data_IF_299116040822
#
_entry.id   IF_299116040822
#
_cell.length_a   1.000
_cell.length_b   1.000
_cell.length_c   1.000
_cell.angle_alpha   90.00
_cell.angle_beta   90.00
_cell.angle_gamma   90.00
#
_symmetry.space_group_name_H-M   'P 1'
#
loop_
_entity.id
_entity.type
_entity.pdbx_description
1 polymer ?
#
# COMPACT_ATOMS: atom_id res chain seq x y z
N UNK A 1 -3.45 -4.62 -7.74
CA UNK A 1 -2.91 -3.59 -8.55
C UNK A 1 -2.52 -2.98 -6.94
N UNK A 2 -1.19 -2.32 -6.83
CA UNK A 2 -0.73 -1.39 -5.77
C UNK A 2 -1.37 0.06 -6.36
N UNK A 3 -2.09 0.91 -5.62
CA UNK A 3 -2.31 2.41 -5.73
C UNK A 3 -1.53 2.62 -4.78
N UNK A 4 -0.28 2.92 -4.97
CA UNK A 4 0.36 3.96 -4.12
C UNK A 4 0.49 5.03 -4.92
N UNK A 5 -0.49 6.06 -4.14
CA UNK A 5 -0.42 7.26 -4.95
C UNK A 5 0.83 8.04 -4.91
N UNK A 6 1.45 7.89 -6.09
CA UNK A 6 2.97 8.64 -6.50
C UNK A 6 3.07 9.75 -7.17
N UNK A 7 1.90 9.77 -7.90
CA UNK A 7 1.74 11.06 -9.37
C UNK A 7 2.05 12.10 -9.16
N UNK A 8 2.45 12.94 -9.71
CA UNK A 8 3.14 14.15 -9.56
C UNK A 8 2.04 15.03 -10.54
N UNK A 9 0.63 15.58 -9.97
CA UNK A 9 0.37 16.50 -11.13
C UNK A 9 0.77 17.91 -11.31
N UNK A 10 0.95 18.34 -12.32
CA UNK A 10 2.06 19.16 -13.02
C UNK A 10 0.67 20.43 -13.88
N UNK A 11 -0.39 20.48 -13.83
CA UNK A 11 -1.10 21.38 -14.03
C UNK A 11 -2.40 21.26 -14.05
N UNK A 12 -3.57 22.27 -14.04
CA UNK A 12 -4.68 22.32 -13.93
C UNK A 12 -5.38 22.57 -15.63
N UNK A 13 -6.22 21.83 -15.77
CA UNK A 13 -7.39 21.92 -17.15
C UNK A 13 -7.65 23.53 -16.37
N UNK A 14 -8.24 24.13 -17.91
CA UNK A 14 -8.73 25.60 -17.41
C UNK A 14 -10.63 25.54 -17.19
N UNK A 15 -10.79 24.22 -17.62
CA UNK A 15 -12.73 23.32 -17.21
C UNK A 15 -12.70 22.78 -16.07
N UNK A 16 -11.47 22.84 -15.53
CA UNK A 16 -11.75 21.99 -14.13
C UNK A 16 -12.46 22.67 -12.94
N UNK A 17 -13.56 22.00 -12.61
CA UNK A 17 -14.10 22.59 -10.90
C UNK A 17 -13.46 22.43 -10.08
N UNK A 18 -12.11 21.57 -9.75
CA UNK A 18 -11.67 21.55 -8.38
C UNK A 18 -10.31 21.84 -8.70
N UNK A 19 -9.72 23.25 -9.28
CA UNK A 19 -8.16 23.49 -8.52
C UNK A 19 -7.56 22.62 -7.56
N UNK A 20 -6.08 22.67 -8.27
CA UNK A 20 -5.35 22.37 -7.20
C UNK A 20 -4.52 23.30 -6.82
N UNK A 21 -3.89 23.56 -5.97
CA UNK A 21 -3.15 24.52 -5.16
C UNK A 21 -1.77 24.58 -5.66
N UNK A 22 -1.36 25.85 -6.30
CA UNK A 22 0.01 26.08 -7.01
C UNK A 22 0.66 25.03 -8.06
N UNK A 23 -0.19 25.22 -8.52
CA UNK A 23 0.26 24.10 -10.52
C UNK A 23 -0.63 25.19 -10.96
N UNK A 24 0.14 25.43 -12.36
CA UNK A 24 -0.52 26.34 -13.44
C UNK A 24 -1.83 26.06 -14.15
N UNK A 25 -2.64 26.79 -14.42
CA UNK A 25 -3.44 26.22 -15.34
C UNK A 25 -3.47 26.52 -16.80
N UNK A 26 -3.73 24.88 -17.05
CA UNK A 26 -3.67 25.24 -18.69
C UNK A 26 -4.74 25.10 -19.79
N UNK A 27 -4.72 25.38 -20.90
CA UNK A 27 -5.93 25.47 -21.95
C UNK A 27 -6.12 23.95 -22.09
N UNK A 28 -7.24 23.45 -22.20
CA UNK A 28 -7.65 22.50 -22.13
C UNK A 28 -8.88 22.40 -23.04
N UNK A 29 -9.09 23.84 -23.82
CA UNK A 29 -10.19 23.55 -24.88
C UNK A 29 -10.18 21.99 -26.10
N UNK A 30 -9.33 21.64 -26.43
CA UNK A 30 -9.11 20.44 -27.14
C UNK A 30 -9.73 19.61 -26.90
N UNK A 31 -9.93 19.72 -25.46
CA UNK A 31 -10.78 18.03 -24.93
C UNK A 31 -11.98 18.37 -25.08
N UNK A 32 -12.72 17.39 -25.69
CA UNK A 32 -14.09 16.51 -25.53
C UNK A 32 -14.80 16.65 -23.95
N UNK A 33 -14.55 17.15 -23.26
CA UNK A 33 -14.73 17.09 -21.96
C UNK A 33 -16.11 16.31 -21.18
N UNK A 34 -17.30 16.90 -22.48
CA UNK A 34 -18.76 15.99 -22.40
C UNK A 34 -18.73 14.44 -22.54
N UNK A 35 -17.78 13.98 -23.78
CA UNK A 35 -17.35 13.15 -24.10
C UNK A 35 -16.55 11.74 -23.95
N UNK A 36 -16.56 11.10 -22.18
CA UNK A 36 -15.32 10.19 -22.44
C UNK A 36 -14.83 9.07 -23.62
N UNK A 37 -15.56 9.11 -24.63
CA UNK A 37 -15.36 7.74 -25.81
C UNK A 37 -14.27 8.82 -26.34
N UNK A 38 -14.62 10.05 -26.50
CA UNK A 38 -13.98 11.13 -27.43
C UNK A 38 -12.67 11.16 -26.82
N UNK A 39 -12.70 11.52 -25.69
CA UNK A 39 -11.17 11.71 -24.86
C UNK A 39 -10.17 10.32 -25.28
N UNK A 40 -10.80 9.54 -24.69
CA UNK A 40 -9.62 8.06 -25.01
C UNK A 40 -9.60 8.09 -26.61
N UNK A 41 -10.66 8.40 -27.51
CA UNK A 41 -10.18 8.03 -28.80
C UNK A 41 -9.19 8.88 -29.02
N UNK A 42 -8.87 10.60 -28.51
CA UNK A 42 -7.54 10.86 -28.71
C UNK A 42 -6.26 10.54 -28.36
N UNK A 43 -6.50 9.56 -27.42
CA UNK A 43 -4.86 8.75 -26.86
C UNK A 43 -4.74 7.68 -27.87
N UNK A 44 -5.75 7.14 -28.45
CA UNK A 44 -5.90 5.80 -29.71
C UNK A 44 -5.52 5.78 -31.28
N UNK A 45 -5.35 6.92 -31.50
CA UNK A 45 -5.37 7.18 -32.98
C UNK A 45 -4.44 6.57 -33.45
N UNK A 46 -5.42 5.76 -34.93
CA UNK A 46 -4.98 4.57 -35.51
C UNK A 46 -3.30 4.98 -35.82
N UNK A 47 -2.57 4.50 -36.18
CA UNK A 47 -1.03 4.73 -36.56
C UNK A 47 -0.23 5.90 -35.92
N UNK A 48 -0.39 6.58 -34.82
CA UNK A 48 0.28 7.10 -33.76
C UNK A 48 0.99 5.75 -32.93
N UNK A 49 2.35 5.53 -32.65
CA UNK A 49 3.06 4.59 -32.05
C UNK A 49 2.73 5.39 -30.29
N UNK A 50 3.05 5.12 -29.35
CA UNK A 50 3.29 5.54 -27.81
C UNK A 50 2.20 6.72 -27.04
N UNK A 51 1.00 6.81 -27.26
CA UNK A 51 0.01 7.30 -26.94
C UNK A 51 -0.97 6.68 -26.89
N UNK A 52 -1.67 6.56 -25.57
CA UNK A 52 -2.40 5.81 -24.82
C UNK A 52 -4.36 6.24 -24.55
N UNK A 53 -5.28 5.35 -24.59
CA UNK A 53 -6.01 6.23 -23.62
C UNK A 53 -7.26 5.52 -23.12
N UNK A 54 -7.94 5.27 -22.14
CA UNK A 54 -9.12 4.83 -21.40
C UNK A 54 -10.01 5.55 -21.03
N UNK A 55 -11.44 5.48 -21.07
CA UNK A 55 -12.52 5.69 -20.11
C UNK A 55 -13.10 4.55 -19.38
N UNK A 56 -13.53 4.46 -18.30
CA UNK A 56 -14.57 3.55 -17.38
C UNK A 56 -15.52 4.34 -16.13
N UNK A 57 -16.62 3.97 -16.60
CA UNK A 57 -17.98 4.19 -15.59
C UNK A 57 -17.59 4.02 -14.28
N UNK A 58 -17.72 5.10 -13.22
CA UNK A 58 -17.71 5.00 -11.72
C UNK A 58 -18.99 4.59 -10.86
N UNK A 59 -18.88 3.82 -10.16
CA UNK A 59 -20.05 3.18 -9.04
C UNK A 59 -20.87 4.57 -8.81
N UNK A 60 -20.50 5.82 -8.47
CA UNK A 60 -21.52 6.97 -8.81
C UNK A 60 -22.30 7.51 -9.35
N UNK A 61 -22.08 6.62 -10.81
CA UNK A 61 -22.79 7.31 -11.89
C UNK A 61 -22.02 8.27 -12.64
N UNK A 62 -21.25 8.48 -12.18
CA UNK A 62 -19.84 9.47 -12.79
C UNK A 62 -19.01 8.45 -13.72
N UNK A 63 -17.85 9.30 -14.71
CA UNK A 63 -16.76 8.27 -15.59
C UNK A 63 -15.56 9.05 -15.30
N UNK A 64 -14.66 8.19 -15.29
CA UNK A 64 -13.53 8.38 -15.30
C UNK A 64 -12.68 8.39 -17.15
N UNK A 65 -12.22 9.74 -17.45
CA UNK A 65 -11.30 9.32 -18.52
C UNK A 65 -9.96 9.84 -18.85
N UNK A 66 -8.98 8.95 -19.56
CA UNK A 66 -7.31 9.34 -19.42
C UNK A 66 -7.06 9.65 -21.11
N UNK A 67 -6.32 10.55 -21.60
CA UNK A 67 -5.45 10.56 -22.88
C UNK A 67 -4.35 11.21 -22.50
N UNK A 68 -3.01 10.37 -23.18
CA UNK A 68 -1.66 11.28 -23.84
C UNK A 68 -2.06 12.02 -24.66
N UNK A 69 -1.42 13.53 -24.76
CA UNK A 69 -1.63 14.80 -24.93
C UNK A 69 -0.30 15.11 -26.85
N UNK A 70 -1.51 15.62 -27.49
CA UNK A 70 -0.88 15.43 -29.33
C UNK A 70 -0.22 16.28 -29.55
N UNK A 71 -0.09 17.36 -28.66
CA UNK A 71 1.07 18.33 -28.81
C UNK A 71 2.37 18.17 -27.99
N UNK A 72 2.38 17.44 -26.70
CA UNK A 72 3.30 16.89 -25.36
C UNK A 72 2.83 15.53 -25.29
N UNK A 73 3.39 14.29 -26.19
CA UNK A 73 3.62 13.30 -26.14
C UNK A 73 3.87 12.45 -24.52
N UNK A 74 5.12 13.18 -24.09
CA UNK A 74 5.21 13.49 -22.55
C UNK A 74 4.41 13.34 -21.33
N UNK A 75 2.95 14.19 -21.60
CA UNK A 75 2.06 14.64 -20.64
C UNK A 75 0.86 13.76 -21.00
N UNK A 76 -0.07 14.07 -20.00
CA UNK A 76 -1.44 13.20 -20.16
C UNK A 76 -2.39 13.58 -19.02
N UNK A 77 -3.88 13.68 -19.71
CA UNK A 77 -4.46 13.92 -18.96
C UNK A 77 -5.51 13.11 -18.55
N UNK A 78 -6.23 13.65 -17.61
CA UNK A 78 -6.84 12.84 -16.92
C UNK A 78 -7.97 13.70 -16.13
N UNK A 79 -8.97 12.79 -16.64
CA UNK A 79 -10.35 14.27 -16.59
C UNK A 79 -11.34 12.82 -15.58
N UNK A 80 -11.99 13.32 -14.30
CA UNK A 80 -12.82 12.80 -13.51
C UNK A 80 -13.93 13.77 -13.62
N UNK A 81 -14.88 12.98 -13.77
CA UNK A 81 -16.28 13.81 -13.76
C UNK A 81 -17.73 13.15 -12.61
N UNK A 82 -18.19 13.68 -11.61
CA UNK A 82 -19.36 13.89 -10.70
C UNK A 82 -20.50 14.28 -11.57
N UNK A 83 -21.95 13.90 -10.95
CA UNK A 83 -22.80 14.39 -11.55
C UNK A 83 -22.86 15.30 -10.53
N UNK A 84 -22.66 15.21 -9.01
CA UNK A 84 -23.00 16.30 -8.51
C UNK A 84 -22.07 17.02 -7.92
N UNK A 85 -20.90 16.54 -8.14
CA UNK A 85 -19.53 17.64 -7.46
C UNK A 85 -18.95 17.72 -8.39
N UNK A 86 -18.71 17.91 -9.79
CA UNK A 86 -18.57 18.22 -11.28
C UNK A 86 -17.11 17.40 -11.84
N UNK A 87 -16.64 18.15 -12.43
CA UNK A 87 -15.58 17.98 -12.91
C UNK A 87 -13.74 17.75 -12.52
N UNK A 88 -12.81 17.19 -12.46
CA UNK A 88 -11.51 17.34 -12.03
C UNK A 88 -11.05 17.01 -13.48
N UNK A 89 -10.30 18.10 -14.03
CA UNK A 89 -9.42 18.35 -15.30
C UNK A 89 -8.32 18.28 -14.39
N UNK A 90 -6.81 17.85 -14.70
CA UNK A 90 -5.89 17.65 -14.38
C UNK A 90 -4.49 16.63 -15.46
N UNK A 91 -3.61 17.57 -15.51
CA UNK A 91 -1.96 16.93 -16.16
C UNK A 91 -1.55 16.66 -16.01
N UNK A 92 -1.21 15.24 -15.96
CA UNK A 92 0.14 14.69 -15.69
C UNK A 92 1.03 14.37 -16.52
N UNK A 93 2.67 13.72 -15.93
CA UNK A 93 3.04 13.07 -17.11
C UNK A 93 2.60 11.71 -17.75
N UNK A 94 2.77 11.58 -18.81
CA UNK A 94 2.38 10.81 -19.79
C UNK A 94 2.99 9.40 -18.69
N UNK A 95 3.53 9.03 -18.05
CA UNK A 95 4.70 8.19 -16.91
C UNK A 95 3.40 7.55 -15.99
N UNK A 96 2.75 8.60 -15.76
CA UNK A 96 2.06 8.59 -14.43
C UNK A 96 1.02 8.66 -14.47
N UNK A 97 0.13 9.08 -16.43
CA UNK A 97 -1.35 9.28 -16.37
C UNK A 97 -2.21 8.00 -16.38
N UNK A 98 -1.87 6.79 -16.61
CA UNK A 98 -2.39 5.68 -16.34
C UNK A 98 -3.04 4.98 -15.14
N UNK A 99 -1.81 5.45 -14.16
CA UNK A 99 -2.07 5.07 -12.91
C UNK A 99 -2.79 6.10 -11.75
N UNK A 100 -2.59 7.29 -12.39
CA UNK A 100 -2.93 8.43 -11.77
C UNK A 100 -4.86 8.08 -12.39
N UNK A 101 -5.09 8.08 -13.09
CA UNK A 101 -6.39 7.50 -14.05
C UNK A 101 -7.49 6.59 -12.76
N UNK A 102 -6.59 6.02 -12.64
CA UNK A 102 -6.44 4.48 -11.86
C UNK A 102 -7.57 4.41 -10.51
N UNK A 103 -6.36 5.75 -9.76
CA UNK A 103 -6.70 6.28 -8.31
C UNK A 103 -8.01 7.16 -8.36
N UNK A 104 -8.67 7.39 -9.19
CA UNK A 104 -9.77 7.91 -9.72
C UNK A 104 -11.21 6.73 -10.09
N UNK A 105 -10.70 5.93 -10.42
CA UNK A 105 -11.73 4.75 -10.89
C UNK A 105 -12.42 4.11 -9.84
N UNK A 106 -12.70 4.30 -8.62
CA UNK A 106 -13.09 4.38 -7.78
C UNK A 106 -14.06 5.58 -7.30
N UNK A 107 -14.06 5.48 -5.82
CA UNK A 107 -14.49 6.53 -4.72
C UNK A 107 -14.37 7.92 -5.18
N UNK A 108 -13.03 8.10 -5.31
CA UNK A 108 -12.18 9.41 -5.14
C UNK A 108 -12.45 10.50 -6.29
N UNK A 109 -12.90 11.64 -5.78
CA UNK A 109 -13.29 12.80 -6.75
C UNK A 109 -12.51 13.45 -7.16
N UNK A 110 -11.47 13.33 -6.28
CA UNK A 110 -10.01 14.76 -6.06
C UNK A 110 -9.43 14.29 -4.91
N UNK A 111 -7.74 14.41 -5.10
CA UNK A 111 -6.33 14.41 -4.46
C UNK A 111 -6.20 16.13 -4.15
N UNK A 112 -5.73 15.91 -2.61
CA UNK A 112 -4.70 17.30 -2.13
C UNK A 112 -3.67 16.56 -1.24
N UNK A 113 -2.90 17.47 -0.74
CA UNK A 113 -1.90 17.53 0.16
C UNK A 113 -1.03 16.15 0.11
N UNK A 114 -0.68 15.84 -1.22
CA UNK A 114 -0.02 14.53 -1.16
C UNK A 114 -0.66 13.47 -1.20
N UNK A 115 -2.25 13.22 -1.61
CA UNK A 115 -2.81 12.16 -1.59
C UNK A 115 -3.73 11.36 -0.40
N UNK A 116 -4.43 12.75 0.19
CA UNK A 116 -5.41 12.52 0.77
C UNK A 116 -6.72 12.66 -0.15
N UNK A 117 -7.78 11.93 0.09
CA UNK A 117 -8.64 11.84 -1.26
C UNK A 117 -10.23 12.48 -0.67
N UNK A 118 -10.61 12.83 -1.43
CA UNK A 118 -12.35 12.61 -0.51
C UNK A 118 -13.58 12.38 -2.05
N UNK A 119 -14.11 11.80 -1.27
CA UNK A 119 -15.12 11.37 -1.72
C UNK A 119 -16.31 11.65 -2.39
N UNK A 120 -16.95 13.11 -1.79
CA UNK A 120 -18.06 14.12 -2.08
C UNK A 120 -18.19 14.39 -1.03
N UNK A 121 -18.16 13.62 0.38
CA UNK A 121 -18.74 13.97 1.51
C UNK A 121 -17.80 13.58 2.76
N UNK A 122 -16.57 12.67 2.69
CA UNK A 122 -15.66 12.40 4.08
C UNK A 122 -14.32 12.44 3.28
N UNK A 123 -13.30 13.34 3.58
CA UNK A 123 -11.62 13.47 3.68
C UNK A 123 -11.62 11.92 4.25
N UNK A 124 -10.12 11.06 3.08
CA UNK A 124 -9.60 9.90 3.59
C UNK A 124 -8.24 10.35 3.45
N UNK A 125 -7.47 9.51 4.40
CA UNK A 125 -5.70 9.49 4.10
C UNK A 125 -5.18 8.95 2.82
N UNK A 126 -4.21 9.09 2.70
CA UNK A 126 -3.56 8.37 1.12
C UNK A 126 -4.06 6.65 1.30
N UNK A 127 -3.88 5.92 0.68
CA UNK A 127 -4.25 4.90 0.62
C UNK A 127 -3.08 4.36 0.80
N UNK A 128 -2.54 3.70 1.78
CA UNK A 128 -1.54 3.03 2.34
C UNK A 128 -1.49 1.71 2.85
N UNK A 129 -2.49 1.41 3.71
CA UNK A 129 -2.58 0.20 4.32
C UNK A 129 -3.32 -1.04 3.30
N UNK A 130 -2.87 -2.22 3.27
CA UNK A 130 -3.48 -2.79 1.72
C UNK A 130 -4.41 -4.16 2.58
N UNK A 131 -5.30 -4.46 2.88
CA UNK A 131 -6.01 -5.32 3.59
C UNK A 131 -6.24 -6.89 2.85
N UNK A 132 -4.92 -7.48 2.84
CA UNK A 132 -4.97 -8.73 1.92
C UNK A 132 -5.82 -9.91 1.73
N UNK A 133 -6.84 -10.36 2.82
CA UNK A 133 -7.76 -10.61 2.84
C UNK A 133 -8.60 -10.40 1.56
N UNK A 134 -9.41 -9.23 1.46
CA UNK A 134 -10.45 -8.80 1.08
C UNK A 134 -9.92 -7.51 -0.86
N UNK A 135 -8.46 -7.76 -0.14
CA UNK A 135 -7.93 -7.05 -1.67
C UNK A 135 -7.70 -5.64 -2.01
N UNK A 136 -8.33 -4.95 -0.99
CA UNK A 136 -8.35 -3.66 -0.91
C UNK A 136 -7.58 -2.67 -0.02
N UNK A 137 -7.44 -1.73 -0.74
CA UNK A 137 -6.98 -0.84 0.37
C UNK A 137 -7.96 0.04 1.75
N UNK A 138 -7.28 0.23 3.02
CA UNK A 138 -8.15 0.29 3.94
C UNK A 138 -8.56 1.64 3.69
N UNK A 139 -10.07 2.46 3.56
CA UNK A 139 -9.51 3.94 3.88
C UNK A 139 -10.03 4.56 4.99
N UNK A 140 -9.07 5.04 5.36
CA UNK A 140 -9.03 5.58 6.86
C UNK A 140 -9.77 7.44 6.82
N UNK A 141 -10.33 7.45 7.66
CA UNK A 141 -11.30 8.82 7.55
C UNK A 141 -9.91 9.69 7.83
N UNK A 142 -10.30 11.26 7.93
CA UNK A 142 -9.16 12.15 8.35
C UNK A 142 -10.27 13.22 9.30
N UNK A 143 -10.09 13.09 10.27
CA UNK A 143 -10.83 13.21 11.93
C UNK A 143 -11.02 15.31 11.68
N UNK A 144 -12.09 15.35 11.63
CA UNK A 144 -12.11 16.79 11.98
C UNK A 144 -11.50 17.65 10.88
N UNK A 145 -11.66 17.18 9.47
CA UNK A 145 -11.28 17.83 8.13
C UNK A 145 -12.52 18.67 7.73
N UNK A 146 -11.77 19.80 7.30
CA UNK A 146 -12.72 20.77 6.77
C UNK A 146 -12.01 21.08 5.11
N UNK A 147 -13.42 21.08 4.75
CA UNK A 147 -13.06 21.25 2.78
C UNK A 147 -12.43 22.94 2.51
N UNK A 148 -11.70 23.18 1.74
CA UNK A 148 -11.63 24.55 1.85
C UNK A 148 -11.57 24.87 0.14
N UNK A 149 -13.13 25.50 -0.14
CA UNK A 149 -13.20 26.19 -1.34
C UNK A 149 -12.28 27.27 -1.95
N UNK A 150 -12.83 27.59 -3.35
CA UNK A 150 -11.88 28.37 -4.37
C UNK A 150 -12.91 29.89 -3.39
N UNK A 151 -13.86 29.74 -2.94
CA UNK A 151 -14.23 31.12 -2.20
C UNK A 151 -13.98 31.11 -0.94
N UNK A 152 -12.99 30.57 -0.32
CA UNK A 152 -12.18 30.76 0.72
C UNK A 152 -11.01 31.27 1.40
N UNK A 153 -10.88 31.43 -0.01
CA UNK A 153 -9.00 31.75 -0.39
C UNK A 153 -8.98 33.08 -0.67
N UNK A 154 -7.59 34.40 -0.48
CA UNK A 154 -7.69 35.60 -0.68
C UNK A 154 -8.08 35.95 -2.09
N UNK A 155 -8.34 36.74 -2.09
CA UNK A 155 -8.87 37.15 -3.35
C UNK A 155 -7.63 37.68 -3.82
N UNK A 156 -7.23 37.37 -5.25
CA UNK A 156 -6.10 37.47 -6.43
C UNK A 156 -6.57 38.73 -7.32
N UNK A 157 -5.74 38.87 -7.97
CA UNK A 157 -6.09 39.78 -8.92
C UNK A 157 -6.05 39.32 -10.49
N UNK A 158 -6.92 39.06 -11.37
CA UNK A 158 -7.40 38.44 -12.18
C UNK A 158 -6.47 39.34 -13.55
N UNK A 159 -6.33 40.34 -13.66
CA UNK A 159 -5.18 41.19 -14.33
C UNK A 159 -4.24 40.67 -14.27
N UNK A 160 -3.63 40.17 -13.40
CA UNK A 160 -2.56 39.49 -13.13
C UNK A 160 -1.91 38.05 -13.38
N UNK A 161 -3.12 37.62 -13.30
CA UNK A 161 -3.35 36.01 -13.67
C UNK A 161 -2.76 35.49 -15.11
N UNK A 162 -2.15 34.20 -15.26
CA UNK A 162 -1.37 33.66 -16.36
C UNK A 162 -2.65 32.00 -16.98
N UNK A 163 -2.56 31.94 -17.98
CA UNK A 163 -2.82 30.78 -19.09
C UNK A 163 -2.50 30.35 -19.66
N UNK A 164 -1.53 29.24 -19.39
CA UNK A 164 -0.68 28.30 -19.95
C UNK A 164 -1.27 27.62 -21.19
N UNK A 165 -0.34 27.83 -22.96
CA UNK A 165 -0.41 26.48 -23.76
C UNK A 165 0.00 25.48 -23.37
N UNK A 166 -0.21 24.35 -23.60
CA UNK A 166 0.54 23.20 -23.42
C UNK A 166 1.88 22.71 -23.64
N UNK A 167 2.15 23.69 -24.82
CA UNK A 167 3.70 23.69 -25.58
C UNK A 167 4.46 24.67 -24.43
N UNK A 168 3.90 25.72 -23.92
CA UNK A 168 4.65 26.40 -22.84
C UNK A 168 5.29 25.90 -21.75
N UNK A 169 4.87 24.67 -21.56
CA UNK A 169 4.76 24.29 -19.85
C UNK A 169 6.72 23.68 -20.03
N UNK A 170 7.36 24.28 -19.53
CA UNK A 170 8.45 23.92 -19.26
C UNK A 170 9.32 22.48 -17.99
N UNK A 171 9.81 22.14 -17.60
CA UNK A 171 10.57 21.57 -16.48
C UNK A 171 9.79 22.55 -15.29
N UNK A 172 10.54 23.95 -14.78
CA UNK A 172 10.21 24.86 -13.93
C UNK A 172 8.79 24.81 -13.48
N UNK A 173 8.01 25.03 -14.67
CA UNK A 173 6.35 25.26 -14.31
C UNK A 173 5.81 24.24 -14.43
N UNK A 174 6.49 23.17 -14.08
CA UNK A 174 5.64 21.74 -14.05
C UNK A 174 6.03 20.74 -12.42
N UNK A 175 6.60 22.11 -11.78
CA UNK A 175 6.59 21.53 -10.14
C UNK A 175 5.47 21.88 -9.24
N UNK A 176 5.11 21.15 -8.20
CA UNK A 176 4.30 21.89 -6.98
C UNK A 176 5.27 23.13 -6.85
N UNK A 177 4.45 24.32 -6.40
CA UNK A 177 4.86 25.71 -6.59
C UNK A 177 5.17 26.52 -7.75
N UNK A 178 4.97 25.95 -8.55
CA UNK A 178 5.57 26.41 -10.09
C UNK A 178 4.81 28.30 -10.12
N UNK A 179 3.62 28.19 -9.87
CA UNK A 179 2.43 29.38 -9.81
C UNK A 179 2.83 30.28 -8.65
N UNK A 180 4.08 31.06 -8.50
CA UNK A 180 4.32 32.06 -7.83
C UNK A 180 3.18 33.36 -7.48
N UNK A 181 2.08 33.19 -8.14
CA UNK A 181 0.97 34.00 -8.27
C UNK A 181 -0.51 33.20 -8.27
N UNK A 182 -0.33 31.63 -7.65
CA UNK A 182 -1.92 30.92 -7.83
C UNK A 182 -2.88 31.83 -7.58
N UNK A 183 -3.06 32.85 -6.40
CA UNK A 183 -4.00 33.54 -6.59
C UNK A 183 -4.54 34.59 -7.64
N UNK A 184 -3.63 34.92 -8.16
CA UNK A 184 -4.03 36.00 -9.50
C UNK A 184 -4.60 34.83 -10.49
N UNK A 185 -4.24 34.01 -10.73
CA UNK A 185 -4.35 32.76 -12.12
C UNK A 185 -5.57 32.35 -11.52
N UNK A 186 -5.69 32.14 -9.95
CA UNK A 186 -7.01 31.29 -9.73
C UNK A 186 -7.99 32.28 -10.14
N UNK A 187 -7.97 33.64 -9.67
CA UNK A 187 -8.80 34.56 -9.96
C UNK A 187 -9.65 34.43 -11.36
N UNK A 188 -8.09 34.49 -12.28
CA UNK A 188 -8.11 34.73 -13.57
C UNK A 188 -9.39 33.66 -14.11
N UNK A 189 -9.09 32.62 -13.52
CA UNK A 189 -9.92 31.24 -13.68
C UNK A 189 -11.23 31.01 -13.69
N UNK A 190 -11.46 32.05 -11.94
CA UNK A 190 -12.62 31.91 -11.89
C UNK A 190 -13.81 32.84 -12.72
N UNK A 191 -13.14 34.19 -13.28
CA UNK A 191 -13.38 34.91 -14.37
C UNK A 191 -14.20 34.02 -15.23
N UNK A 192 -13.54 33.74 -15.81
CA UNK A 192 -13.66 32.75 -17.18
C UNK A 192 -14.67 31.47 -17.14
N UNK A 193 -14.37 31.05 -15.97
CA UNK A 193 -15.13 29.77 -15.88
C UNK A 193 -16.61 29.97 -15.59
N UNK A 194 -17.43 30.93 -15.54
CA UNK A 194 -18.68 31.69 -16.18
C UNK A 194 -19.66 31.17 -15.30
N UNK A 195 -19.56 30.14 -14.29
CA UNK A 195 -20.34 29.68 -13.44
C UNK A 195 -21.82 28.93 -14.22
N UNK A 196 -21.72 27.47 -14.15
CA UNK A 196 -22.62 26.26 -13.55
C UNK A 196 -21.97 25.86 -12.30
N UNK A 197 -21.30 26.16 -11.34
CA UNK A 197 -21.38 25.71 -10.19
C UNK A 197 -20.45 27.14 -9.53
N UNK A 198 -21.23 27.14 -8.58
CA UNK A 198 -20.62 28.34 -7.34
C UNK A 198 -18.94 28.03 -6.86
N UNK A 199 -18.47 29.01 -6.48
CA UNK A 199 -17.16 29.22 -6.08
C UNK A 199 -16.91 28.39 -4.87
N UNK A 200 -17.64 28.67 -3.80
CA UNK A 200 -18.10 27.73 -2.46
C UNK A 200 -17.59 25.91 -3.03
N UNK A 201 -18.77 25.35 -4.04
CA UNK A 201 -18.39 24.12 -4.21
C UNK A 201 -17.37 24.06 -5.44
N UNK A 202 -16.57 24.48 -5.48
CA UNK A 202 -14.99 24.44 -6.08
C UNK A 202 -13.85 24.04 -4.88
N UNK A 203 -14.01 22.78 -4.46
CA UNK A 203 -12.86 22.13 -3.89
C UNK A 203 -11.41 22.46 -3.90
N UNK A 204 -10.72 23.21 -3.26
CA UNK A 204 -8.93 23.65 -3.67
C UNK A 204 -8.27 22.64 -2.48
N UNK A 205 -8.96 22.94 -1.40
CA UNK A 205 -7.77 22.21 -0.62
C UNK A 205 -8.27 21.57 0.71
N UNK A 206 -8.05 21.04 1.91
CA UNK A 206 -8.36 20.70 3.05
C UNK A 206 -7.80 20.84 3.90
N UNK A 207 -8.25 21.52 5.53
CA UNK A 207 -7.32 21.58 6.58
C UNK A 207 -7.81 20.46 7.70
N UNK A 208 -6.74 20.17 8.62
CA UNK A 208 -7.06 19.21 9.38
C UNK A 208 -6.04 19.31 11.02
N UNK A 209 -6.62 19.21 11.97
CA UNK A 209 -5.43 18.90 12.67
C UNK A 209 -3.87 17.56 12.68
N UNK A 210 -4.11 17.00 11.79
CA UNK A 210 -3.18 16.18 11.17
C UNK A 210 -2.46 17.13 9.96
N UNK A 211 -2.58 17.92 9.48
CA UNK A 211 -1.92 18.68 8.26
C UNK A 211 -1.81 20.01 8.96
N UNK A 212 -1.63 20.53 9.99
CA UNK A 212 -1.36 21.39 10.88
C UNK A 212 0.20 21.53 11.08
N UNK A 213 0.93 22.84 10.54
CA UNK A 213 2.38 22.92 9.75
C UNK A 213 3.22 22.36 10.95
N UNK A 214 2.89 22.67 12.33
CA UNK A 214 3.49 22.30 13.61
C UNK A 214 3.47 20.54 13.83
N UNK A 215 2.96 20.21 13.18
CA UNK A 215 2.54 18.75 13.79
C UNK A 215 3.17 17.63 12.92
N UNK A 216 3.68 18.70 11.51
CA UNK A 216 4.38 17.97 10.58
C UNK A 216 5.94 17.30 10.84
N UNK A 217 6.26 15.73 10.36
CA UNK A 217 7.45 15.23 10.43
C UNK A 217 8.31 15.88 9.27
N UNK A 218 9.77 15.80 9.97
CA UNK A 218 10.70 15.60 8.96
C UNK A 218 11.34 13.90 8.47
N UNK A 219 12.20 14.14 7.91
CA UNK A 219 12.79 12.89 7.49
C UNK A 219 13.24 11.95 8.75
N UNK A 220 14.02 12.71 9.58
CA UNK A 220 14.14 11.80 10.41
C UNK A 220 12.88 11.07 11.15
N UNK A 221 11.94 11.59 11.64
CA UNK A 221 11.02 11.67 12.50
C UNK A 221 10.18 10.39 11.32
N UNK A 222 9.58 10.20 10.19
CA UNK A 222 9.50 9.29 9.25
C UNK A 222 10.23 8.00 9.24
N UNK A 223 12.05 8.79 9.53
CA UNK A 223 11.94 7.21 9.59
C UNK A 223 12.34 6.47 10.57
N UNK A 224 12.13 7.04 11.94
CA UNK A 224 12.04 6.49 13.41
C UNK A 224 10.70 5.88 13.30
N UNK A 225 9.43 6.38 12.85
CA UNK A 225 8.55 5.93 13.00
C UNK A 225 8.51 4.58 12.05
N UNK A 226 9.15 4.33 10.79
CA UNK A 226 9.33 3.50 9.64
C UNK A 226 10.59 1.87 10.44
N UNK A 227 10.73 2.69 11.35
CA UNK A 227 12.31 1.62 12.13
C UNK A 227 13.15 1.68 11.17
N UNK A 228 13.77 3.00 10.34
CA UNK A 228 14.85 2.39 9.28
C UNK A 228 15.57 3.73 9.81
N UNK A 229 17.04 3.82 8.84
CA UNK A 229 17.66 4.90 8.77
C UNK A 229 17.46 6.10 7.93
N UNK A 230 17.77 7.08 8.99
CA UNK A 230 17.29 8.28 7.74
C UNK A 230 18.07 8.06 6.50
N UNK A 231 19.09 7.77 6.50
CA UNK A 231 19.75 7.29 4.76
C UNK A 231 19.27 6.65 3.93
N UNK A 232 18.69 5.50 4.41
CA UNK A 232 17.47 4.38 3.99
C UNK A 232 17.17 5.03 3.07
N UNK A 233 15.59 5.97 3.89
CA UNK A 233 14.89 6.52 3.74
C UNK A 233 14.98 7.66 2.23
N UNK A 234 16.30 8.24 2.45
CA UNK A 234 16.85 9.36 1.22
C UNK A 234 16.93 8.39 0.01
N UNK A 235 17.36 6.96 0.51
CA UNK A 235 17.19 6.17 -0.85
C UNK A 235 16.29 5.50 -1.56
N UNK A 236 15.17 5.78 -0.41
CA UNK A 236 13.99 4.78 -1.06
C UNK A 236 13.08 6.22 -1.73
N UNK A 237 13.27 6.85 -1.20
CA UNK A 237 13.13 7.98 -2.04
C UNK A 237 13.67 8.71 -3.32
N UNK A 238 14.73 8.70 -3.52
CA UNK A 238 15.50 8.55 -4.61
C UNK A 238 15.34 7.39 -5.55
N UNK A 239 14.90 6.60 -5.52
CA UNK A 239 14.72 5.27 -6.13
C UNK A 239 13.93 5.31 -6.53
N UNK A 240 12.07 6.11 -5.86
CA UNK A 240 10.78 5.41 -6.18
C UNK A 240 10.81 4.08 -5.31
N UNK A 241 11.86 3.48 -4.17
CA UNK A 241 11.50 2.40 -3.97
C UNK A 241 10.34 2.32 -2.32
N UNK A 242 9.93 1.16 -1.86
CA UNK A 242 9.40 0.76 -0.94
C UNK A 242 8.23 1.50 -0.37
N UNK A 243 7.29 2.18 -1.79
CA UNK A 243 6.04 2.92 -1.43
C UNK A 243 6.42 4.00 -0.33
N UNK A 244 6.84 4.61 -0.27
CA UNK A 244 7.08 6.14 0.62
C UNK A 244 6.15 7.20 0.03
N UNK A 245 5.18 7.12 1.45
CA UNK A 245 4.16 8.09 0.67
C UNK A 245 4.55 9.21 0.48
N UNK A 246 3.49 10.55 -0.42
CA UNK A 246 3.94 11.67 -1.02
C UNK A 246 4.33 12.56 0.38
N UNK A 247 4.83 13.72 0.25
CA UNK A 247 4.52 14.41 1.52
C UNK A 247 4.09 15.63 1.57
N UNK A 248 2.79 15.68 2.31
CA UNK A 248 2.24 16.50 2.73
C UNK A 248 2.24 18.34 2.73
N UNK A 249 3.29 18.59 2.80
CA UNK A 249 4.21 19.95 2.31
C UNK A 249 5.15 19.68 2.54
N UNK A 250 5.93 20.77 1.40
CA UNK A 250 7.10 21.30 1.28
C UNK A 250 7.34 22.66 2.29
N UNK A 251 8.63 22.27 3.26
CA UNK A 251 8.82 23.75 4.54
C UNK A 251 10.33 23.93 3.79
N UNK A 252 10.57 25.52 3.66
CA UNK A 252 11.99 25.67 3.24
C UNK A 252 12.67 24.59 2.49
N UNK A 253 12.19 23.57 1.35
CA UNK A 253 12.62 22.74 0.97
C UNK A 253 12.56 21.49 1.31
N UNK A 254 11.86 21.37 1.88
CA UNK A 254 12.09 19.93 2.96
C UNK A 254 10.85 19.07 2.82
N UNK A 255 10.83 17.91 2.34
CA UNK A 255 9.71 17.47 2.14
C UNK A 255 8.97 17.30 3.80
N UNK A 256 7.62 17.11 4.53
CA UNK A 256 7.00 16.69 5.10
C UNK A 256 5.94 16.62 5.41
N UNK A 257 5.42 15.18 6.24
CA UNK A 257 4.54 14.35 6.32
C UNK A 257 3.68 14.36 7.54
N UNK A 258 2.57 13.91 7.83
CA UNK A 258 1.33 13.57 8.48
C UNK A 258 2.16 12.53 9.60
N UNK A 259 1.46 12.88 11.03
CA UNK A 259 2.11 11.59 11.62
C UNK A 259 1.17 10.17 11.28
N UNK A 260 0.06 10.70 11.20
CA UNK A 260 -0.81 9.21 10.81
C UNK A 260 -0.51 8.43 9.47
N UNK A 261 0.24 9.16 8.42
CA UNK A 261 0.18 9.03 7.28
C UNK A 261 2.24 8.04 7.48
N UNK A 262 2.93 8.65 8.44
CA UNK A 262 4.14 7.78 8.68
C UNK A 262 3.62 6.72 9.57
N UNK A 263 2.93 6.56 10.34
CA UNK A 263 2.32 5.37 11.10
C UNK A 263 1.46 4.59 9.76
N UNK A 264 0.69 4.99 8.78
CA UNK A 264 -0.21 4.11 8.14
C UNK A 264 1.32 3.07 7.33
N UNK A 265 2.23 4.17 6.90
CA UNK A 265 2.97 3.55 5.98
C UNK A 265 4.30 2.33 6.75
N UNK A 266 4.26 3.25 8.26
CA UNK A 266 5.14 1.95 8.86
C UNK A 266 4.00 0.76 9.35
N UNK A 267 3.03 0.79 9.72
CA UNK A 267 1.92 -0.35 8.85
C UNK A 267 1.96 -1.42 8.60
N UNK A 268 2.11 -0.99 7.32
CA UNK A 268 2.02 -1.15 5.84
C UNK A 268 3.44 -2.10 5.19
N UNK A 269 4.90 -1.35 6.12
CA UNK A 269 5.71 -1.89 6.43
C UNK A 269 5.95 -3.31 7.19
N UNK A 270 5.21 -3.27 8.03
CA UNK A 270 5.21 -4.55 9.21
C UNK A 270 4.39 -5.33 8.72
N UNK A 271 3.36 -5.14 7.74
CA UNK A 271 2.62 -6.55 7.28
C UNK A 271 3.03 -6.89 6.22
N UNK A 272 4.03 -6.31 5.55
CA UNK A 272 4.95 -6.79 4.78
C UNK A 272 5.42 -8.38 4.61
N UNK A 273 5.47 -9.06 3.91
CA UNK A 273 6.17 -10.25 3.94
C UNK A 273 7.62 -10.27 4.95
N UNK A 274 8.55 -9.22 4.43
CA UNK A 274 9.59 -9.37 4.62
C UNK A 274 9.56 -8.32 6.31
N UNK A 275 8.26 -7.52 6.81
CA UNK A 275 8.32 -7.43 8.40
C UNK A 275 7.60 -8.29 8.77
N UNK A 276 6.70 -9.08 8.20
CA UNK A 276 6.20 -10.45 8.98
C UNK A 276 7.86 -11.44 9.57
N UNK A 277 7.90 -11.43 8.86
CA UNK A 277 9.56 -12.43 8.62
C UNK A 277 10.10 -11.85 9.87
N UNK A 278 10.62 -10.43 9.62
CA UNK A 278 11.57 -9.82 10.98
C UNK A 278 10.86 -10.00 12.25
N UNK A 279 9.36 -9.73 12.43
CA UNK A 279 8.80 -9.91 13.55
C UNK A 279 8.73 -10.90 14.54
N UNK A 280 8.67 -11.93 13.30
CA UNK A 280 8.73 -13.34 13.92
C UNK A 280 10.08 -14.36 13.72
N UNK A 281 11.58 -13.36 13.64
CA UNK A 281 12.35 -13.81 13.66
C UNK A 281 12.76 -13.76 14.69
N UNK A 282 14.14 -15.12 14.95
CA UNK A 282 14.66 -15.44 16.18
C UNK A 282 15.97 -13.97 16.58
N UNK A 283 16.17 -13.10 17.14
CA UNK A 283 17.01 -12.44 17.28
C UNK A 283 18.25 -13.01 17.99
N UNK A 284 18.39 -14.10 18.51
CA UNK A 284 19.89 -14.99 18.82
C UNK A 284 20.36 -15.40 17.17
N UNK A 285 19.02 -15.82 16.07
CA UNK A 285 20.09 -16.44 14.97
C UNK A 285 20.00 -15.52 13.97
N UNK A 286 20.41 -14.75 13.63
CA UNK A 286 20.64 -13.93 12.43
C UNK A 286 19.42 -13.52 11.80
N UNK A 287 18.83 -13.22 12.65
CA UNK A 287 17.21 -12.95 11.95
C UNK A 287 16.88 -13.75 11.42
N UNK A 288 16.74 -15.49 11.05
CA UNK A 288 16.06 -16.34 10.99
C UNK A 288 14.74 -16.79 11.42
N UNK A 289 13.57 -17.31 10.51
CA UNK A 289 12.46 -17.65 11.42
C UNK A 289 12.70 -18.65 12.29
N UNK A 290 11.83 -18.66 13.88
CA UNK A 290 12.16 -19.28 15.07
C UNK A 290 12.16 -21.15 14.47
N UNK A 291 11.16 -21.15 13.58
CA UNK A 291 11.46 -22.92 13.52
C UNK A 291 12.53 -23.25 12.36
N UNK A 292 13.17 -22.25 11.66
CA UNK A 292 14.55 -22.63 10.83
C UNK A 292 15.46 -22.65 11.98
N UNK A 293 15.92 -21.73 12.88
CA UNK A 293 16.58 -21.93 13.88
C UNK A 293 16.71 -23.23 14.84
N UNK A 294 15.69 -23.45 15.15
CA UNK A 294 15.21 -24.74 15.89
C UNK A 294 15.58 -25.88 15.08
N UNK A 295 15.11 -25.93 13.84
CA UNK A 295 15.65 -26.87 12.58
C UNK A 295 17.23 -26.87 12.31
N UNK A 296 17.73 -26.20 12.89
CA UNK A 296 19.13 -25.63 12.16
C UNK A 296 20.13 -26.33 13.73
N UNK A 297 19.53 -26.05 15.20
CA UNK A 297 19.87 -26.18 16.40
C UNK A 297 19.95 -28.39 16.47
N UNK A 298 18.62 -28.61 16.05
CA UNK A 298 18.15 -29.89 15.88
C UNK A 298 19.17 -30.78 14.76
N UNK A 299 19.39 -30.16 14.01
CA UNK A 299 20.53 -31.23 12.53
C UNK A 299 21.99 -31.18 13.08
N UNK A 300 22.49 -29.81 14.15
CA UNK A 300 23.57 -29.32 14.35
C UNK A 300 23.85 -30.35 15.36
N UNK A 301 23.13 -31.18 16.45
CA UNK A 301 23.51 -31.93 17.51
C UNK A 301 22.80 -33.19 17.22
N UNK A 302 21.86 -33.83 16.18
CA UNK A 302 22.06 -35.14 15.30
C UNK A 302 22.98 -35.62 14.65
N UNK A 303 23.63 -34.50 13.90
CA UNK A 303 25.27 -34.42 13.06
C UNK A 303 26.33 -34.81 14.13
N UNK A 304 26.06 -34.17 15.43
CA UNK A 304 27.33 -34.54 16.16
C UNK A 304 27.14 -35.93 16.84
N UNK A 305 25.89 -36.11 16.78
CA UNK A 305 26.01 -37.64 18.14
C UNK A 305 26.43 -38.51 16.71
N UNK A 306 26.19 -37.91 15.33
CA UNK A 306 26.27 -38.95 14.46
C UNK A 306 27.89 -39.01 13.86
N UNK A 307 28.38 -37.59 14.09
CA UNK A 307 29.83 -37.77 13.16
C UNK A 307 30.98 -37.73 14.70
N UNK A 308 30.74 -37.50 15.97
CA UNK A 308 31.48 -37.54 17.00
C UNK A 308 30.74 -38.87 17.82
N UNK A 309 29.86 -39.21 18.42
CA UNK A 309 29.17 -40.16 19.31
C UNK A 309 29.63 -41.04 18.79
N UNK A 310 29.47 -41.62 16.87
CA UNK A 310 29.54 -42.79 16.65
C UNK A 310 31.34 -42.68 15.90
N UNK A 311 31.84 -44.13 16.78
CA UNK A 311 32.95 -44.05 16.74
C UNK A 311 33.36 -44.61 15.56
N UNK A 312 32.61 -45.53 14.71
CA UNK A 312 33.07 -45.60 13.02
C UNK A 312 33.05 -44.14 12.62
N UNK A 313 32.49 -43.20 12.91
CA UNK A 313 32.53 -41.93 12.11
C UNK A 313 33.67 -41.13 12.27
N UNK A 314 34.15 -40.93 13.64
CA UNK A 314 35.01 -40.05 14.49
C UNK A 314 36.18 -40.51 13.56
N UNK A 315 36.38 -42.38 13.32
CA UNK A 315 37.68 -42.31 13.09
C UNK A 315 37.77 -41.79 11.72
N UNK A 316 36.91 -41.39 10.49
CA UNK A 316 37.09 -41.03 9.42
C UNK A 316 37.57 -39.79 9.34
N UNK A 317 37.43 -38.97 10.64
CA UNK A 317 38.20 -37.52 10.61
C UNK A 317 39.58 -37.72 10.53
N UNK A 318 39.97 -36.76 9.96
CA UNK A 318 41.90 -36.56 9.82
C UNK A 318 41.94 -36.00 11.87
N UNK A 319 43.21 -36.91 11.91
CA UNK A 319 44.00 -37.06 12.99
C UNK A 319 43.68 -35.48 13.97
N UNK A 320 44.22 -34.59 12.55
CA UNK A 320 44.69 -33.14 13.26
C UNK A 320 43.26 -32.22 13.44
N UNK A 321 42.12 -33.01 13.30
CA UNK A 321 41.01 -32.36 13.39
C UNK A 321 39.44 -33.26 14.08
N UNK A 322 40.05 -34.45 14.58
CA UNK A 322 39.59 -35.12 15.15
C UNK A 322 39.28 -34.79 16.50
N UNK A 323 38.60 -33.53 17.06
CA UNK A 323 38.26 -33.02 17.95
C UNK A 323 36.94 -32.56 18.06
N UNK A 324 36.25 -32.56 19.26
CA UNK A 324 34.56 -32.51 19.19
C UNK A 324 34.00 -31.19 18.64
N UNK A 325 35.13 -29.83 19.03
CA UNK A 325 34.83 -28.52 18.22
C UNK A 325 34.89 -28.43 16.57
N UNK A 326 35.69 -29.31 16.42
CA UNK A 326 35.89 -28.96 14.74
C UNK A 326 34.67 -30.04 14.14
N UNK A 327 34.39 -31.01 15.01
CA UNK A 327 33.27 -32.03 14.26
C UNK A 327 31.71 -31.46 14.46
N UNK A 328 31.99 -30.62 15.53
CA UNK A 328 30.77 -29.59 15.84
C UNK A 328 30.51 -28.72 14.77
N UNK A 329 32.17 -27.92 13.98
CA UNK A 329 32.20 -26.78 13.34
C UNK A 329 31.29 -27.20 11.63
N UNK A 330 31.70 -28.32 11.63
CA UNK A 330 31.44 -29.40 10.51
C UNK A 330 29.99 -29.66 10.54
N UNK A 331 29.20 -29.96 11.55
CA UNK A 331 28.08 -30.32 11.79
C UNK A 331 26.91 -29.12 12.07
N UNK A 332 27.25 -27.79 12.05
CA UNK A 332 26.77 -26.59 12.12
C UNK A 332 26.54 -26.67 10.83
N UNK A 333 27.27 -26.20 10.01
CA UNK A 333 27.51 -25.82 8.33
C UNK A 333 26.85 -26.61 7.88
N UNK A 334 27.11 -27.75 7.94
CA UNK A 334 25.92 -28.81 6.99
C UNK A 334 24.21 -28.86 7.38
N UNK A 335 24.21 -28.66 8.69
CA UNK A 335 22.69 -28.43 9.12
C UNK A 335 22.20 -27.50 8.97
N UNK A 336 23.17 -26.39 8.72
CA UNK A 336 22.52 -24.97 8.06
C UNK A 336 21.82 -25.15 6.52
N UNK A 337 22.45 -26.14 6.05
CA UNK A 337 22.83 -26.46 4.08
C UNK A 337 21.35 -27.20 4.52
N UNK A 338 20.99 -27.76 5.32
CA UNK A 338 19.55 -29.16 5.36
C UNK A 338 18.22 -27.74 5.71
N UNK A 339 19.03 -26.91 6.94
CA UNK A 339 17.77 -25.90 7.35
C UNK A 339 17.18 -25.11 6.24
N UNK A 340 18.19 -24.42 5.34
CA UNK A 340 18.10 -23.37 4.67
C UNK A 340 17.37 -24.32 3.43
N UNK A 341 17.48 -25.44 3.14
CA UNK A 341 16.84 -26.00 2.12
C UNK A 341 15.56 -26.09 2.32
N UNK A 342 14.81 -26.02 3.10
CA UNK A 342 13.28 -26.30 3.76
C UNK A 342 12.71 -26.43 2.43
N UNK A 343 12.54 -25.43 1.57
CA UNK A 343 11.45 -25.46 0.60
C UNK A 343 11.23 -26.35 -0.64
N UNK A 344 13.00 -27.00 -0.67
CA UNK A 344 13.17 -28.81 -1.50
C UNK A 344 12.94 -29.66 -0.86
N UNK A 345 12.81 -29.60 0.76
CA UNK A 345 11.96 -30.85 1.65
C UNK A 345 10.50 -30.71 1.64
N UNK A 346 10.22 -29.82 2.06
CA UNK A 346 8.49 -29.34 2.23
C UNK A 346 8.01 -28.73 0.99
N UNK A 347 7.16 -29.13 0.31
CA UNK A 347 6.44 -28.67 -0.80
C UNK A 347 5.35 -27.33 0.22
N UNK A 348 6.11 -26.37 0.15
CA UNK A 348 5.39 -25.01 0.98
C UNK A 348 3.89 -24.24 0.80
N UNK A 349 4.15 -24.30 -1.05
CA UNK A 349 3.32 -23.97 -1.40
C UNK A 349 1.80 -24.97 -1.57
N UNK A 350 2.23 -26.13 -1.60
CA UNK A 350 1.24 -27.29 -1.45
C UNK A 350 0.35 -27.53 -0.14
N UNK A 351 1.26 -27.75 0.99
CA UNK A 351 0.96 -27.43 2.49
C UNK A 351 0.29 -26.13 2.57
N UNK A 352 0.65 -25.14 2.17
CA UNK A 352 -0.55 -23.96 2.18
C UNK A 352 -1.70 -24.42 1.87
N UNK A 353 -1.73 -24.66 0.54
CA UNK A 353 -2.91 -24.96 -0.27
C UNK A 353 -3.59 -25.48 0.58
N UNK A 354 -3.11 -27.33 1.17
CA UNK A 354 -3.99 -28.05 2.08
C UNK A 354 -4.32 -27.80 3.44
N UNK A 355 -3.56 -26.77 4.09
CA UNK A 355 -4.05 -25.87 5.16
C UNK A 355 -5.37 -25.16 4.95
N UNK A 356 -5.05 -24.67 4.09
CA UNK A 356 -6.48 -23.51 3.25
C UNK A 356 -7.23 -24.03 3.32
N UNK A 357 -7.31 -25.16 2.34
CA UNK A 357 -8.78 -25.99 1.97
C UNK A 357 -9.05 -26.68 3.61
N UNK A 358 -8.34 -27.47 3.86
CA UNK A 358 -8.92 -28.07 5.59
C UNK A 358 -9.53 -27.01 6.17
N UNK A 359 -8.98 -25.87 6.45
CA UNK A 359 -9.47 -24.96 7.89
C UNK A 359 -10.62 -24.05 6.74
N UNK A 360 -10.97 -24.30 5.96
CA UNK A 360 -12.38 -23.71 5.48
C UNK A 360 -13.58 -24.95 5.33
N UNK A 361 -12.84 -26.48 5.14
CA UNK A 361 -14.03 -27.43 5.29
C UNK A 361 -14.42 -27.39 6.53
N UNK A 362 -13.63 -27.32 7.84
CA UNK A 362 -13.70 -27.59 9.02
C UNK A 362 -14.91 -26.32 9.28
N UNK A 363 -14.32 -24.68 8.81
CA UNK A 363 -15.45 -23.73 8.59
C UNK A 363 -16.70 -23.89 8.34
N UNK A 364 -17.26 -24.44 6.88
CA UNK A 364 -18.06 -24.45 6.24
C UNK A 364 -18.77 -26.21 6.91
N UNK A 365 -18.54 -26.88 7.30
CA UNK A 365 -18.77 -28.38 8.50
C UNK A 365 -19.57 -27.25 10.01
N UNK A 366 -18.97 -26.69 10.23
CA UNK A 366 -19.36 -25.62 11.47
C UNK A 366 -20.50 -25.13 11.25
N UNK A 367 -20.57 -24.15 10.03
CA UNK A 367 -21.83 -23.09 9.41
C UNK A 367 -23.06 -24.10 9.27
N UNK A 368 -22.55 -25.60 9.02
CA UNK A 368 -24.10 -26.28 9.08
C UNK A 368 -24.26 -26.47 9.52
N UNK A 369 -23.63 -26.82 11.12
CA UNK A 369 -24.08 -27.50 12.04
C UNK A 369 -24.58 -26.89 12.98
N UNK A 370 -24.05 -25.72 13.12
CA UNK A 370 -24.06 -24.96 14.60
C UNK A 370 -25.32 -23.96 14.20
N UNK A 371 -25.47 -22.73 15.34
CA UNK A 371 -26.38 -21.56 14.82
C UNK A 371 -25.40 -20.22 14.55
N UNK A 372 -26.22 -19.50 13.32
CA UNK A 372 -25.25 -18.11 13.15
C UNK A 372 -24.90 -17.73 14.24
N UNK A 373 -24.83 -17.31 15.49
CA UNK A 373 -24.44 -16.69 16.72
C UNK A 373 -22.90 -16.84 17.27
N UNK A 374 -22.44 -18.23 16.72
CA UNK A 374 -21.15 -18.44 17.26
C UNK A 374 -20.39 -16.98 17.31
N UNK A 375 -18.92 -17.41 18.30
CA UNK A 375 -18.18 -16.26 18.04
C UNK A 375 -16.86 -16.73 17.22
N UNK A 376 -16.72 -18.12 17.23
CA UNK A 376 -15.47 -18.99 16.77
C UNK A 376 -16.14 -20.11 16.47
N UNK A 377 -15.52 -20.73 15.23
CA UNK A 377 -15.91 -22.23 14.62
C UNK A 377 -14.43 -22.58 15.12
N UNK A 378 -14.23 -24.10 16.46
CA UNK A 378 -13.63 -24.85 16.38
C UNK A 378 -12.31 -25.32 14.81
N UNK A 379 -11.42 -25.50 15.47
CA UNK A 379 -10.56 -25.61 13.93
C UNK A 379 -9.81 -27.35 14.39
N UNK A 380 -9.81 -28.01 13.94
CA UNK A 380 -8.81 -29.39 13.87
C UNK A 380 -7.42 -29.27 14.43
N UNK A 381 -7.21 -30.13 15.48
CA UNK A 381 -5.66 -30.10 16.04
C UNK A 381 -4.56 -30.82 15.10
N UNK A 382 -4.63 -31.50 14.23
CA UNK A 382 -3.94 -31.68 13.24
C UNK A 382 -3.88 -30.53 11.98
N UNK A 383 -4.76 -29.60 11.64
CA UNK A 383 -4.77 -28.34 10.92
C UNK A 383 -3.87 -27.24 11.76
N UNK A 384 -4.54 -27.51 13.15
CA UNK A 384 -3.73 -26.15 13.77
C UNK A 384 -2.33 -26.15 14.02
N UNK A 385 -1.88 -27.62 14.42
CA UNK A 385 -0.37 -27.69 13.85
C UNK A 385 0.74 -27.61 12.55
N UNK A 386 -0.05 -27.92 12.01
CA UNK A 386 0.39 -27.80 10.61
C UNK A 386 0.49 -25.96 10.17
N UNK A 387 -0.43 -25.31 10.35
CA UNK A 387 -0.30 -23.74 10.71
C UNK A 387 0.30 -23.21 11.45
N UNK A 388 0.68 -23.69 12.55
CA UNK A 388 1.63 -23.46 13.68
C UNK A 388 2.93 -23.93 13.00
N UNK A 389 2.95 -25.32 12.75
CA UNK A 389 4.54 -25.36 11.74
C UNK A 389 4.77 -24.45 10.74
N UNK A 390 3.70 -23.61 10.07
CA UNK A 390 4.39 -22.70 8.89
C UNK A 390 4.07 -21.70 9.02
N UNK A 391 3.89 -21.03 10.55
CA UNK A 391 4.04 -19.83 11.05
C UNK A 391 5.25 -19.72 11.56
N UNK A 392 5.52 -21.00 12.15
CA UNK A 392 7.16 -21.09 13.25
C UNK A 392 8.50 -20.92 11.82
N UNK A 393 8.52 -21.44 10.53
CA UNK A 393 9.05 -21.66 9.49
C UNK A 393 9.35 -20.61 8.48
N UNK A 394 8.24 -20.29 8.01
CA UNK A 394 8.03 -19.75 6.63
C UNK A 394 6.58 -18.73 6.96
N UNK A 395 6.91 -17.51 8.10
CA UNK A 395 6.08 -16.82 8.89
C UNK A 395 4.99 -15.45 6.96
N UNK A 396 6.15 -15.74 6.21
CA UNK A 396 5.80 -14.48 4.97
C UNK A 396 5.01 -15.31 4.26
N UNK A 397 5.02 -16.73 4.24
CA UNK A 397 4.10 -17.72 3.21
C UNK A 397 3.01 -18.07 4.37
N UNK A 398 2.93 -17.84 5.55
CA UNK A 398 1.76 -18.23 6.30
C UNK A 398 0.70 -17.05 6.56
N UNK A 399 1.72 -15.98 6.43
CA UNK A 399 0.80 -14.63 6.33
C UNK A 399 -0.48 -14.57 5.23
N UNK A 400 0.67 -15.12 3.44
CA UNK A 400 -0.18 -14.88 2.36
C UNK A 400 -1.81 -16.15 2.76
N UNK A 401 -1.57 -17.44 3.52
CA UNK A 401 -2.46 -18.44 3.13
C UNK A 401 -3.22 -18.07 4.52
N UNK A 402 -3.22 -17.39 5.65
CA UNK A 402 -3.94 -16.72 6.16
C UNK A 402 -4.74 -15.65 5.66
N UNK A 403 -4.27 -14.68 5.01
CA UNK A 403 -5.30 -13.98 4.16
C UNK A 403 -5.95 -14.39 2.79
N UNK A 404 -5.56 -15.28 2.76
CA UNK A 404 -6.62 -16.30 1.60
C UNK A 404 -7.71 -17.06 2.30
N UNK A 405 -6.93 -17.94 3.44
CA UNK A 405 -8.48 -18.53 4.19
C UNK A 405 -9.46 -17.22 4.80
N UNK A 406 -9.00 -16.15 5.00
CA UNK A 406 -10.05 -15.15 6.08
C UNK A 406 -11.16 -14.34 4.72
N UNK A 407 -9.85 -14.07 3.37
CA UNK A 407 -10.89 -14.04 1.97
C UNK A 407 -11.64 -14.79 1.44
N UNK A 408 -11.73 -16.06 1.18
CA UNK A 408 -12.70 -17.16 0.97
C UNK A 408 -13.63 -17.35 1.65
N UNK A 409 -12.93 -17.75 3.23
CA UNK A 409 -13.98 -17.73 4.08
C UNK A 409 -15.16 -16.33 4.16
N UNK A 410 -14.74 -15.10 3.97
CA UNK A 410 -15.76 -14.08 3.50
C UNK A 410 -16.58 -14.19 2.73
N UNK A 411 -16.19 -14.40 1.32
CA UNK A 411 -17.04 -14.08 0.06
C UNK A 411 -17.02 -15.70 -0.51
N UNK A 412 -16.57 -16.73 0.36
CA UNK A 412 -17.16 -17.96 -0.50
C UNK A 412 -18.66 -18.62 0.70
N UNK A 413 -18.26 -18.24 2.01
CA UNK A 413 -18.75 -18.53 3.32
C UNK A 413 -19.76 -18.16 4.02
N UNK A 414 -19.33 -16.80 3.52
CA UNK A 414 -20.23 -15.52 4.43
C UNK A 414 -19.97 -15.76 5.53
N UNK A 415 -18.37 -15.81 6.18
CA UNK A 415 -18.46 -15.80 7.51
C UNK A 415 -17.75 -15.12 7.64
N UNK A 416 -17.99 -13.65 8.64
CA UNK A 416 -16.96 -12.47 8.61
C UNK A 416 -15.09 -13.05 9.56
N UNK A 417 -14.68 -12.17 8.60
CA UNK A 417 -13.33 -11.95 9.25
C UNK A 417 -12.84 -11.87 10.79
N UNK A 418 -13.45 -11.22 11.75
CA UNK A 418 -13.61 -11.50 12.77
C UNK A 418 -13.85 -12.73 13.47
N UNK A 419 -14.94 -13.26 13.25
CA UNK A 419 -14.72 -15.01 13.27
C UNK A 419 -14.12 -15.81 12.77
N UNK A 420 -13.46 -15.62 11.76
CA UNK A 420 -12.58 -16.21 10.81
C UNK A 420 -11.06 -16.16 12.12
N UNK A 421 -10.81 -15.08 12.57
CA UNK A 421 -9.98 -14.57 13.17
C UNK A 421 -9.53 -15.31 14.47
N UNK A 422 -10.61 -14.75 15.28
CA UNK A 422 -11.17 -15.94 16.68
C UNK A 422 -10.85 -17.43 16.42
N UNK A 423 -11.74 -18.29 15.06
CA UNK A 423 -11.23 -19.29 15.21
C UNK A 423 -9.68 -19.72 15.18
N UNK A 424 -8.91 -18.88 14.60
CA UNK A 424 -7.44 -18.95 14.19
C UNK A 424 -6.75 -18.81 15.53
N UNK A 425 -7.13 -17.79 16.57
CA UNK A 425 -6.32 -16.99 17.31
C UNK A 425 -6.70 -18.43 18.50
N UNK A 426 -8.33 -18.79 18.87
CA UNK A 426 -7.91 -20.03 19.37
C UNK A 426 -7.47 -21.15 19.31
N UNK A 427 -7.04 -21.57 17.60
CA UNK A 427 -6.75 -22.44 17.53
C UNK A 427 -5.40 -23.04 17.83
N UNK A 428 -4.42 -21.52 17.42
CA UNK A 428 -3.18 -21.39 17.76
C UNK A 428 -2.71 -21.38 18.86
N UNK A 429 -3.43 -20.63 20.27
CA UNK A 429 -3.51 -20.82 21.62
C UNK A 429 -3.46 -21.96 22.16
N UNK A 430 -4.06 -22.88 21.47
CA UNK A 430 -4.55 -24.26 22.03
C UNK A 430 -3.16 -25.62 21.73
N UNK A 431 -2.96 -25.31 20.40
CA UNK A 431 -2.05 -26.12 19.62
C UNK A 431 -0.44 -25.63 19.07
N UNK A 432 -0.69 -24.04 19.67
CA UNK A 432 0.72 -23.59 18.83
C UNK A 432 1.84 -23.89 19.69
N UNK A 433 3.06 -23.67 19.46
CA UNK A 433 4.17 -23.97 19.71
C UNK A 433 5.45 -22.85 19.90
N UNK A 434 4.70 -21.70 19.44
CA UNK A 434 5.71 -20.53 19.26
C UNK A 434 6.07 -19.99 20.39
N UNK A 435 7.41 -19.53 20.91
CA UNK A 435 7.86 -19.12 22.04
C UNK A 435 7.30 -17.86 21.97
N UNK A 436 7.03 -17.05 23.31
CA UNK A 436 6.34 -15.74 23.68
C UNK A 436 5.06 -15.70 24.03
N UNK A 437 4.52 -14.92 25.34
CA UNK A 437 3.39 -14.95 25.41
C UNK A 437 2.50 -14.05 24.58
N UNK A 438 2.89 -13.29 23.59
CA UNK A 438 2.11 -12.99 23.01
C UNK A 438 2.39 -13.09 21.41
N UNK A 439 3.21 -14.39 21.19
CA UNK A 439 4.05 -14.04 20.05
C UNK A 439 2.96 -14.26 18.43
N UNK A 440 1.56 -15.20 19.12
CA UNK A 440 0.37 -15.68 17.72
C UNK A 440 -0.18 -14.34 17.98
N UNK A 441 -0.61 -13.32 19.00
CA UNK A 441 -1.35 -12.42 18.97
C UNK A 441 -0.43 -11.38 17.90
N UNK A 442 1.10 -10.69 18.36
CA UNK A 442 1.34 -10.16 17.11
C UNK A 442 1.89 -10.87 15.72
N UNK A 443 1.94 -12.20 15.59
CA UNK A 443 1.13 -12.19 14.26
C UNK A 443 0.33 -12.45 13.75
N UNK A 444 -0.60 -12.56 13.97
CA UNK A 444 -2.44 -12.50 13.57
C UNK A 444 -2.96 -11.38 13.58
N UNK A 445 -2.73 -10.08 14.46
CA UNK A 445 -2.58 -8.65 14.30
C UNK A 445 -1.61 -8.32 13.06
N UNK A 446 -0.59 -8.63 12.51
CA UNK A 446 0.20 -8.44 11.26
C UNK A 446 -0.53 -8.99 9.98
N UNK A 447 -1.32 -9.63 10.46
CA UNK A 447 -1.85 -10.87 8.77
C UNK A 447 -3.26 -10.84 8.84
N UNK A 448 -4.33 -10.41 9.54
CA UNK A 448 -5.83 -10.31 9.73
C UNK A 448 -6.09 -9.25 9.27
N UNK A 449 -7.33 -9.01 8.89
CA UNK A 449 -7.65 -7.47 8.27
C UNK A 449 -7.17 -6.40 9.01
N UNK A 450 -6.89 -5.29 9.29
CA UNK A 450 -6.63 -4.38 10.16
C UNK A 450 -8.00 -3.24 10.67
N UNK A 451 -7.51 -3.10 11.77
CA UNK A 451 -8.88 -2.36 12.12
C UNK A 451 -8.98 -1.16 11.69
N UNK A 452 -10.38 -0.65 11.08
CA UNK A 452 -10.96 0.23 10.74
C UNK A 452 -10.32 2.00 10.81
#
# INVERSE_FOLDING_TARGET
MALSYRYTAVGNGLRTDHPIPDLPFVDDSHLPLDDPDAIEAIGRKPGVNGTWGRTDLCKDGGWVAFTTDVLRPDLGWVVRWHPEHGRSVVLYRDEDVASAYMSYEDEALLFRAGGYWWDGTTWYRPSQVFDRAREIYVNRPVPAALTISAADLPQGDPGKGAVWAITELGPDTMTPAASRRWHDDLALWALRHGSVRHLAGCVVHLTAPELAADQLLGVAELAEIAGIGASTLRAYQTRGESDVPLAQATVGGRSMWSRPVAEDWAETRRRSRDGVARTMADRDHENLSVGVARLWDYFTNAFVIDLWDRDRNRKRFALRWRTKAAVRDVAYDVAWTAAASLDRIVPLGDLGATIRAAVLFELADWQRTVRNDEVSYPINHAIARMLDWLIQHEPGHARAVVAEIVGEAERGLGIPPEVTGSSLRQALALDGKLSGENAYAEFLDLVLPPDD
#
